data_IF_506246877854
#
_entry.id   IF_506246877854
#
_cell.length_a   1.000
_cell.length_b   1.000
_cell.length_c   1.000
_cell.angle_alpha   90.00
_cell.angle_beta   90.00
_cell.angle_gamma   90.00
#
_symmetry.space_group_name_H-M   'P 1'
#
loop_
_entity.id
_entity.type
_entity.pdbx_description
1 polymer ?
#
# COMPACT_ATOMS: atom_id res chain seq x y z
N UNK A 1 0.30 -23.73 -22.32
CA UNK A 1 0.29 -23.12 -21.51
C UNK A 1 -0.89 -21.70 -20.24
N UNK A 2 -1.35 -22.31 -19.33
CA UNK A 2 -2.14 -21.97 -18.99
C UNK A 2 -1.76 -20.12 -18.64
N UNK A 3 -2.58 -19.28 -19.21
CA UNK A 3 -2.95 -17.68 -18.80
C UNK A 3 -2.49 -17.10 -17.62
N UNK A 4 -2.66 -18.26 -16.72
CA UNK A 4 -2.57 -17.68 -15.20
C UNK A 4 -0.90 -18.17 -14.92
N UNK A 5 -0.61 -19.22 -15.21
CA UNK A 5 0.85 -19.73 -15.04
C UNK A 5 1.76 -18.39 -15.55
N UNK A 6 1.42 -18.60 -16.85
CA UNK A 6 1.87 -17.04 -17.51
C UNK A 6 2.39 -15.74 -16.95
N UNK A 7 1.18 -15.33 -16.44
CA UNK A 7 0.73 -14.15 -15.90
C UNK A 7 1.70 -14.07 -14.21
N UNK A 8 1.77 -15.23 -12.83
CA UNK A 8 2.13 -15.78 -12.55
C UNK A 8 4.06 -15.65 -12.52
N UNK A 9 4.42 -16.29 -13.33
CA UNK A 9 5.68 -16.28 -13.74
C UNK A 9 6.01 -15.18 -14.51
N UNK A 10 5.47 -14.13 -15.04
CA UNK A 10 5.80 -12.44 -15.31
C UNK A 10 6.24 -11.65 -14.26
N UNK A 11 5.10 -11.81 -13.09
CA UNK A 11 4.63 -10.85 -12.08
C UNK A 11 6.03 -11.32 -11.01
N UNK A 12 6.46 -12.72 -10.91
CA UNK A 12 7.56 -12.97 -9.94
C UNK A 12 8.87 -12.42 -10.33
N UNK A 13 9.49 -12.38 -11.66
CA UNK A 13 10.03 -11.32 -12.09
C UNK A 13 10.00 -9.69 -11.88
N UNK A 14 9.05 -9.62 -12.40
CA UNK A 14 9.04 -8.04 -12.53
C UNK A 14 8.02 -7.17 -12.32
N UNK A 15 7.73 -7.97 -10.62
CA UNK A 15 7.09 -6.73 -9.93
C UNK A 15 7.76 -5.94 -9.40
N UNK A 16 6.80 -4.77 -9.37
CA UNK A 16 7.72 -3.72 -8.65
C UNK A 16 7.77 -3.58 -7.37
N UNK A 17 8.80 -2.79 -6.87
CA UNK A 17 9.09 -2.87 -5.04
C UNK A 17 8.51 -1.67 -4.53
N UNK A 18 7.25 -2.31 -3.80
CA UNK A 18 6.06 -1.29 -3.61
C UNK A 18 5.89 -1.61 -1.52
N UNK A 19 6.29 -0.66 -0.88
CA UNK A 19 6.23 -0.67 0.30
C UNK A 19 5.14 -1.38 0.85
N UNK A 20 3.47 -1.56 0.41
CA UNK A 20 2.33 -1.94 0.80
C UNK A 20 2.46 -3.42 0.33
N UNK A 21 3.36 -3.83 -0.05
CA UNK A 21 3.61 -5.19 -0.87
C UNK A 21 4.24 -6.52 -0.27
N UNK A 22 5.34 -5.60 0.60
CA UNK A 22 6.47 -5.89 1.45
C UNK A 22 5.98 -6.77 3.22
N UNK A 23 4.64 -6.23 3.45
CA UNK A 23 4.00 -6.67 4.22
C UNK A 23 2.68 -7.60 4.16
N UNK A 24 1.75 -7.99 5.23
CA UNK A 24 0.85 -8.90 5.30
C UNK A 24 -0.07 -8.22 6.92
N UNK A 25 0.41 -6.63 6.62
CA UNK A 25 -0.67 -5.99 7.75
C UNK A 25 -2.14 -5.65 7.02
N UNK A 26 -3.19 -5.76 7.54
CA UNK A 26 -4.49 -5.54 6.71
C UNK A 26 -4.51 -4.03 6.57
N UNK A 27 -4.18 -3.14 7.54
CA UNK A 27 -4.17 -1.58 7.75
C UNK A 27 -3.54 -0.99 7.38
N UNK A 28 -2.03 -1.62 6.79
CA UNK A 28 -1.11 -0.80 5.72
C UNK A 28 -1.33 -1.43 4.48
N UNK A 29 -2.09 -2.13 4.00
CA UNK A 29 -2.35 -2.78 3.05
C UNK A 29 -3.89 -1.99 2.80
N UNK A 30 -4.91 -1.53 3.55
CA UNK A 30 -5.76 -1.20 3.20
C UNK A 30 -5.70 0.55 2.99
N UNK A 31 -4.98 1.18 4.11
CA UNK A 31 -4.02 2.51 3.68
C UNK A 31 -3.84 2.67 2.11
N UNK A 32 -2.85 1.66 2.14
CA UNK A 32 -2.63 2.16 0.56
C UNK A 32 -3.41 1.43 -0.48
N UNK A 33 -4.21 1.10 -0.33
CA UNK A 33 -5.30 1.11 -1.75
C UNK A 33 -6.45 2.49 -1.58
N UNK A 34 -6.88 2.85 0.06
CA UNK A 34 -7.09 4.41 0.04
C UNK A 34 -6.69 5.30 -0.81
N UNK A 35 -5.31 5.17 -0.39
CA UNK A 35 -4.55 6.40 -1.19
C UNK A 35 -3.92 6.37 -2.61
N UNK A 36 -4.56 5.22 -3.04
CA UNK A 36 -4.01 4.76 -4.58
C UNK A 36 -5.74 5.48 -5.45
N UNK A 37 -6.44 5.23 -4.45
CA UNK A 37 -7.92 5.92 -5.47
C UNK A 37 -7.86 7.16 -6.03
N UNK A 38 -7.63 6.95 -7.70
CA UNK A 38 -8.05 8.06 -8.04
C UNK A 38 -6.29 8.89 -8.32
N UNK A 39 -5.22 7.96 -7.72
CA UNK A 39 -4.11 8.71 -7.53
C UNK A 39 -3.07 7.85 -7.87
N UNK A 40 -2.07 8.79 -8.67
CA UNK A 40 -0.74 7.78 -9.38
C UNK A 40 0.53 6.95 -8.14
N UNK A 41 1.10 5.69 -8.09
CA UNK A 41 1.86 5.58 -7.17
C UNK A 41 2.87 6.68 -6.94
N UNK A 42 3.18 7.43 -7.75
CA UNK A 42 4.33 8.34 -7.36
C UNK A 42 4.28 9.68 -6.44
N UNK A 43 2.87 9.67 -6.35
CA UNK A 43 2.06 10.91 -6.10
C UNK A 43 1.74 10.20 -4.50
N UNK A 44 1.29 9.19 -4.47
CA UNK A 44 0.95 8.60 -3.02
C UNK A 44 1.67 7.88 -2.53
N UNK A 45 3.02 7.35 -2.72
CA UNK A 45 4.43 7.17 -2.17
C UNK A 45 4.42 7.97 -0.99
N UNK A 46 5.00 9.13 -1.25
CA UNK A 46 5.15 10.09 -0.39
C UNK A 46 4.42 9.82 1.39
N UNK A 47 2.72 9.95 0.62
CA UNK A 47 1.69 10.22 1.71
C UNK A 47 1.90 8.54 2.42
N UNK A 48 1.66 7.90 1.78
CA UNK A 48 1.77 6.27 2.25
C UNK A 48 2.98 6.30 3.55
N UNK A 49 4.17 6.99 3.14
CA UNK A 49 5.51 6.79 4.15
C UNK A 49 4.88 7.42 5.21
N UNK A 50 4.22 8.85 5.07
CA UNK A 50 4.32 9.64 6.30
C UNK A 50 3.27 9.41 7.22
N UNK A 51 1.70 8.50 6.45
CA UNK A 51 0.80 8.20 7.20
C UNK A 51 1.55 7.10 8.01
N UNK A 52 1.88 6.10 7.42
CA UNK A 52 2.65 4.91 8.06
C UNK A 52 3.48 5.16 9.50
N UNK A 53 4.19 6.17 9.06
CA UNK A 53 5.03 6.92 9.91
C UNK A 53 4.25 7.40 11.47
N UNK A 54 3.51 8.27 11.16
CA UNK A 54 2.70 9.14 11.86
C UNK A 54 1.73 8.53 12.76
N UNK A 55 0.84 7.64 11.93
CA UNK A 55 -0.42 6.47 12.25
C UNK A 55 0.38 5.05 12.15
N UNK A 56 1.23 4.59 12.75
CA UNK A 56 1.55 3.54 13.13
C UNK A 56 0.77 1.96 12.92
N UNK A 57 -0.15 1.93 13.42
CA UNK A 57 -1.71 1.56 13.85
C UNK A 57 -2.59 1.78 13.18
N UNK A 58 -3.73 1.03 13.26
CA UNK A 58 -5.19 1.61 12.94
C UNK A 58 -6.03 2.18 14.31
N UNK A 59 -5.31 2.14 15.68
CA UNK A 59 -5.62 2.62 17.00
C UNK A 59 -4.96 4.10 16.69
N UNK A 60 -3.85 4.08 16.18
CA UNK A 60 -3.26 5.84 16.53
C UNK A 60 -4.26 6.51 15.38
N UNK A 61 -4.62 5.67 14.32
CA UNK A 61 -5.42 6.39 13.25
C UNK A 61 -6.70 7.17 13.63
N UNK A 62 -7.16 5.65 14.36
CA UNK A 62 -8.84 6.27 15.04
C UNK A 62 -8.35 7.30 16.40
N UNK A 63 -7.74 7.48 16.78
CA UNK A 63 -7.39 8.37 18.42
C UNK A 63 -7.12 10.02 17.63
N UNK A 64 -6.55 10.01 16.21
CA UNK A 64 -5.85 11.27 15.69
C UNK A 64 -7.40 12.36 15.99
N UNK A 65 -6.81 13.38 15.80
CA UNK A 65 -7.75 14.76 15.29
C UNK A 65 -8.24 14.71 13.76
N UNK A 66 -9.32 14.80 13.58
CA UNK A 66 -9.56 15.13 12.08
C UNK A 66 -8.73 16.15 11.38
N UNK A 67 -8.60 17.10 12.73
CA UNK A 67 -7.68 18.01 11.48
C UNK A 67 -6.00 17.85 11.16
N UNK A 68 -5.77 16.58 11.95
CA UNK A 68 -4.18 16.46 11.97
C UNK A 68 -3.96 15.82 10.99
#
# INVERSE_FOLDING_TARGET
MDFKNKLKRWYSINKRNLPWRVTTDPYRIWLSEIILQQTQVKQGLPYYKSFVKTYPTVFDLANANEED
#
